data_IF_130067750867
#
_entry.id   IF_130067750867
#
_cell.length_a   1.000
_cell.length_b   1.000
_cell.length_c   1.000
_cell.angle_alpha   90.00
_cell.angle_beta   90.00
_cell.angle_gamma   90.00
#
_symmetry.space_group_name_H-M   'P 1'
#
loop_
_entity.id
_entity.type
_entity.pdbx_description
1 polymer ?
#
# COMPACT_ATOMS: atom_id res chain seq x y z
N UNK A 1 29.87 -52.81 -2.10
CA UNK A 1 28.63 -53.15 -2.86
C UNK A 1 28.17 -51.64 -3.95
N UNK A 2 28.67 -51.88 -5.24
CA UNK A 2 28.26 -50.68 -6.25
C UNK A 2 26.67 -50.55 -6.04
N UNK A 3 26.12 -49.45 -5.74
CA UNK A 3 24.53 -49.45 -5.77
C UNK A 3 24.40 -49.52 -7.84
N UNK A 4 23.66 -50.34 -7.99
CA UNK A 4 23.14 -49.85 -9.44
C UNK A 4 22.37 -48.54 -10.10
N UNK A 5 22.58 -48.06 -11.03
CA UNK A 5 22.38 -46.29 -11.35
C UNK A 5 20.74 -46.59 -10.89
N UNK A 6 20.81 -45.38 -10.06
CA UNK A 6 19.46 -45.14 -9.89
C UNK A 6 18.15 -44.73 -10.61
N UNK A 7 17.29 -45.33 -10.71
CA UNK A 7 16.36 -45.34 -11.91
C UNK A 7 16.04 -43.69 -12.14
N UNK A 8 16.04 -43.81 -13.39
CA UNK A 8 15.54 -41.90 -14.25
C UNK A 8 14.39 -41.11 -13.22
N UNK A 9 13.44 -42.33 -12.82
CA UNK A 9 12.27 -41.47 -11.63
C UNK A 9 12.68 -40.84 -10.38
N UNK A 10 13.57 -41.85 -10.21
CA UNK A 10 14.75 -41.53 -8.53
C UNK A 10 15.53 -40.52 -9.05
N UNK A 11 15.95 -40.32 -10.15
CA UNK A 11 16.81 -39.05 -10.09
C UNK A 11 16.08 -37.61 -10.22
N UNK A 12 14.52 -37.74 -10.61
CA UNK A 12 13.75 -36.54 -11.25
C UNK A 12 13.24 -36.07 -10.30
N UNK A 13 13.14 -37.28 -8.51
CA UNK A 13 12.76 -37.13 -7.21
C UNK A 13 14.00 -36.56 -6.23
N UNK A 14 14.85 -36.40 -6.80
CA UNK A 14 16.02 -36.01 -5.82
C UNK A 14 16.07 -34.58 -5.13
N UNK A 15 15.71 -33.92 -4.06
CA UNK A 15 16.23 -32.66 -4.07
C UNK A 15 17.08 -32.46 -4.40
N UNK A 16 16.80 -31.05 -5.37
CA UNK A 16 18.17 -29.92 -5.36
C UNK A 16 19.06 -29.56 -3.91
N UNK A 17 20.49 -30.05 -4.10
CA UNK A 17 21.26 -29.48 -2.85
C UNK A 17 20.88 -27.81 -2.47
N UNK A 18 20.87 -27.51 -3.20
CA UNK A 18 20.97 -25.41 -3.40
C UNK A 18 19.59 -25.45 -2.38
N UNK A 19 18.49 -26.02 -2.67
CA UNK A 19 17.43 -25.91 -2.43
C UNK A 19 17.37 -26.03 -0.68
N UNK A 20 17.94 -27.07 -0.57
CA UNK A 20 17.60 -27.46 1.24
C UNK A 20 18.76 -26.28 2.54
N UNK A 21 19.29 -25.69 1.64
CA UNK A 21 20.27 -24.58 2.84
C UNK A 21 19.19 -23.90 3.46
N UNK A 22 17.89 -23.29 2.45
CA UNK A 22 17.03 -22.17 2.88
C UNK A 22 16.34 -22.28 4.03
N UNK A 23 16.27 -22.26 5.12
CA UNK A 23 15.86 -22.32 6.53
C UNK A 23 14.72 -21.13 6.77
N UNK A 24 13.79 -21.50 7.31
CA UNK A 24 13.15 -20.02 8.19
C UNK A 24 14.09 -19.03 9.04
N UNK A 25 15.08 -19.54 9.42
CA UNK A 25 15.85 -18.61 9.98
C UNK A 25 16.67 -17.51 9.06
N UNK A 26 16.59 -17.78 7.89
CA UNK A 26 17.60 -17.72 6.52
C UNK A 26 18.44 -18.48 5.98
N UNK A 27 19.81 -18.40 5.67
CA UNK A 27 21.14 -19.19 5.47
C UNK A 27 21.48 -19.63 6.71
N UNK A 28 21.16 -21.01 6.61
CA UNK A 28 21.69 -21.34 8.24
C UNK A 28 21.00 -22.72 8.55
N UNK A 29 21.71 -24.38 8.33
CA UNK A 29 21.52 -25.57 8.74
C UNK A 29 20.83 -25.87 7.40
N UNK A 30 21.48 -27.18 6.46
CA UNK A 30 20.32 -28.03 5.40
C UNK A 30 19.11 -28.55 6.32
N UNK A 31 18.08 -27.94 5.81
CA UNK A 31 16.78 -29.34 6.10
C UNK A 31 17.07 -30.57 5.67
N UNK A 32 16.21 -31.06 6.07
CA UNK A 32 15.62 -32.64 5.69
C UNK A 32 14.67 -32.04 4.26
N UNK A 33 14.69 -33.17 3.04
CA UNK A 33 14.23 -32.79 2.13
C UNK A 33 12.44 -32.43 2.02
N UNK A 34 12.02 -33.26 3.18
CA UNK A 34 10.63 -33.13 3.28
C UNK A 34 10.27 -32.11 4.03
N UNK A 35 10.98 -31.72 4.94
CA UNK A 35 10.78 -30.28 5.78
C UNK A 35 10.86 -28.78 4.76
N UNK A 36 12.13 -28.78 3.78
CA UNK A 36 11.99 -27.95 2.81
C UNK A 36 10.80 -28.03 2.37
N UNK A 37 10.27 -29.26 1.82
CA UNK A 37 9.04 -29.19 0.77
C UNK A 37 8.40 -28.44 1.77
N UNK A 38 8.29 -28.91 2.51
CA UNK A 38 7.08 -28.02 3.71
C UNK A 38 7.06 -26.78 4.15
N UNK A 39 8.44 -25.80 4.62
CA UNK A 39 8.70 -24.83 4.49
C UNK A 39 8.33 -23.88 3.55
N UNK A 40 8.50 -24.32 1.82
CA UNK A 40 8.36 -23.92 1.12
C UNK A 40 6.65 -23.77 0.74
N UNK A 41 6.20 -24.93 0.75
CA UNK A 41 4.87 -24.49 0.79
C UNK A 41 4.02 -23.49 1.88
N UNK A 42 4.21 -23.81 3.22
CA UNK A 42 3.70 -22.59 4.23
C UNK A 42 4.32 -21.56 3.66
N UNK A 43 5.47 -20.70 3.17
CA UNK A 43 5.54 -19.81 2.67
C UNK A 43 4.84 -19.06 1.76
N UNK A 44 3.98 -19.93 1.02
CA UNK A 44 3.23 -19.69 -0.47
C UNK A 44 1.79 -19.80 0.25
N UNK A 45 1.68 -20.20 1.18
CA UNK A 45 0.19 -20.55 1.22
C UNK A 45 -0.44 -19.52 1.72
N UNK A 46 -0.06 -18.24 1.82
CA UNK A 46 -0.98 -16.83 1.78
C UNK A 46 -1.51 -16.25 0.89
N UNK A 47 -0.14 -17.04 -0.68
CA UNK A 47 -0.86 -16.35 -2.13
C UNK A 47 -1.74 -17.24 -2.36
N UNK A 48 -2.67 -16.76 -2.34
CA UNK A 48 -3.65 -17.08 -3.21
C UNK A 48 -4.48 -16.30 -3.30
N UNK A 49 -5.42 -16.57 -4.58
CA UNK A 49 -6.37 -15.76 -5.49
C UNK A 49 -7.56 -15.71 -4.72
N UNK A 50 -8.70 -14.30 -4.95
CA UNK A 50 -9.63 -14.44 -4.29
C UNK A 50 -10.73 -15.54 -5.87
N UNK A 51 -11.80 -15.24 -4.72
CA UNK A 51 -13.09 -15.87 -6.16
C UNK A 51 -13.34 -15.16 -6.83
N UNK A 52 -13.46 -14.12 -6.79
CA UNK A 52 -13.87 -12.96 -7.91
C UNK A 52 -12.82 -12.95 -9.08
N UNK A 53 -11.50 -13.58 -8.90
CA UNK A 53 -10.53 -13.30 -9.92
C UNK A 53 -10.99 -14.77 -10.97
N UNK A 54 -11.09 -14.45 -12.42
CA UNK A 54 -11.17 -15.42 -13.45
C UNK A 54 -10.66 -16.18 -13.34
N UNK A 55 -11.08 -18.10 -13.67
CA UNK A 55 -10.40 -19.60 -13.44
C UNK A 55 -9.32 -19.27 -14.19
N UNK A 56 -9.52 -19.01 -15.49
CA UNK A 56 -8.03 -19.01 -16.32
C UNK A 56 -7.17 -18.17 -15.38
N UNK A 57 -6.80 -17.07 -14.98
CA UNK A 57 -5.91 -16.31 -14.08
C UNK A 57 -5.78 -17.42 -13.19
N UNK A 58 -6.66 -17.56 -12.62
CA UNK A 58 -6.45 -18.63 -10.68
C UNK A 58 -5.40 -19.69 -11.38
N UNK A 59 -5.84 -20.70 -12.43
CA UNK A 59 -5.24 -21.42 -13.65
C UNK A 59 -3.77 -21.02 -13.58
N UNK A 60 -3.55 -20.18 -13.98
CA UNK A 60 -2.18 -20.26 -14.90
C UNK A 60 -1.29 -19.69 -13.44
N UNK A 61 -1.99 -18.55 -12.10
CA UNK A 61 -1.33 -18.45 -11.55
C UNK A 61 -0.68 -19.87 -10.51
N UNK A 62 -1.20 -20.76 -10.07
CA UNK A 62 -1.11 -21.77 -9.59
C UNK A 62 -0.12 -22.80 -10.43
N UNK A 63 0.07 -22.36 -11.69
CA UNK A 63 1.30 -23.30 -12.33
C UNK A 63 2.34 -22.51 -11.57
N UNK A 64 2.39 -20.54 -11.39
CA UNK A 64 3.64 -20.42 -11.00
C UNK A 64 3.91 -21.16 -9.48
N UNK A 65 2.93 -21.10 -8.94
CA UNK A 65 2.95 -21.88 -7.41
C UNK A 65 3.56 -22.97 -7.36
N UNK A 66 3.19 -23.95 -8.57
CA UNK A 66 3.82 -25.59 -8.43
C UNK A 66 5.27 -25.24 -8.74
N UNK A 67 5.20 -24.46 -9.47
CA UNK A 67 6.95 -23.92 -10.24
C UNK A 67 7.84 -23.51 -8.83
N UNK A 68 7.14 -22.69 -8.08
CA UNK A 68 7.91 -22.69 -6.55
C UNK A 68 8.39 -24.01 -5.88
N UNK A 69 7.04 -24.53 -5.86
CA UNK A 69 7.10 -25.90 -5.49
C UNK A 69 8.21 -26.66 -6.01
N UNK A 70 8.24 -26.85 -6.97
CA UNK A 70 9.04 -27.67 -7.76
C UNK A 70 10.44 -27.45 -7.84
N UNK A 71 10.79 -26.04 -7.22
CA UNK A 71 11.69 -25.48 -7.08
C UNK A 71 12.83 -26.67 -5.84
N UNK A 72 12.01 -27.28 -5.07
CA UNK A 72 12.91 -28.34 -4.53
C UNK A 72 13.58 -29.35 -4.90
N UNK A 73 13.02 -29.95 -5.72
CA UNK A 73 13.66 -30.69 -6.75
C UNK A 73 14.44 -30.28 -7.67
N UNK A 74 14.52 -28.67 -8.68
CA UNK A 74 15.11 -28.67 -9.30
C UNK A 74 15.34 -26.68 -9.28
N UNK A 75 16.49 -26.30 -8.47
CA UNK A 75 16.50 -25.03 -8.52
C UNK A 75 16.15 -23.70 -9.28
N UNK A 76 16.30 -23.54 -9.87
CA UNK A 76 15.89 -22.63 -11.32
C UNK A 76 14.62 -22.73 -11.04
N UNK A 77 13.45 -23.70 -10.85
CA UNK A 77 12.06 -23.00 -10.87
C UNK A 77 12.13 -22.11 -9.39
N UNK A 78 12.87 -21.92 -8.51
CA UNK A 78 12.74 -20.36 -7.73
C UNK A 78 12.78 -19.06 -8.79
N UNK A 79 13.39 -19.37 -9.86
CA UNK A 79 13.76 -18.09 -10.72
C UNK A 79 12.69 -18.34 -11.64
N UNK A 80 12.27 -19.41 -12.47
CA UNK A 80 11.20 -19.14 -13.29
C UNK A 80 9.75 -19.06 -12.87
N UNK A 81 9.38 -19.32 -11.45
CA UNK A 81 8.21 -19.29 -10.67
C UNK A 81 7.73 -18.11 -11.05
N UNK A 82 8.69 -16.93 -10.29
CA UNK A 82 8.41 -15.29 -10.61
C UNK A 82 8.57 -14.76 -11.63
N UNK A 83 9.07 -14.68 -12.68
CA UNK A 83 9.20 -14.42 -13.80
C UNK A 83 7.90 -14.65 -14.43
N UNK A 84 7.12 -16.06 -14.09
CA UNK A 84 6.27 -16.71 -15.24
C UNK A 84 5.11 -15.79 -14.46
N UNK A 85 5.01 -15.40 -12.47
CA UNK A 85 3.90 -14.87 -12.35
C UNK A 85 3.92 -13.31 -12.72
N UNK A 86 4.93 -12.86 -13.48
CA UNK A 86 4.74 -11.34 -13.54
C UNK A 86 4.08 -11.56 -15.13
N UNK A 87 4.42 -12.08 -15.55
CA UNK A 87 3.75 -12.72 -17.11
C UNK A 87 1.98 -12.71 -16.46
N UNK A 88 2.04 -13.41 -15.57
CA UNK A 88 -0.14 -13.86 -15.59
C UNK A 88 0.01 -12.51 -14.56
N UNK A 89 0.50 -11.62 -13.80
CA UNK A 89 -0.17 -10.42 -13.60
C UNK A 89 -0.61 -9.23 -15.06
N UNK A 90 0.73 -9.53 -15.33
CA UNK A 90 -0.04 -8.61 -16.75
C UNK A 90 -0.79 -9.03 -17.78
N UNK A 91 -0.97 -10.42 -17.82
CA UNK A 91 -2.12 -10.92 -18.18
C UNK A 91 -3.35 -10.48 -17.31
N UNK A 92 -3.53 -10.94 -15.95
CA UNK A 92 -4.43 -10.24 -14.97
C UNK A 92 -4.60 -8.93 -15.06
N UNK A 93 -4.25 -7.81 -15.24
CA UNK A 93 -4.26 -6.65 -15.90
C UNK A 93 -5.22 -6.32 -17.11
N UNK A 94 -4.64 -7.42 -18.48
CA UNK A 94 -5.89 -7.32 -19.59
C UNK A 94 -6.78 -7.81 -19.47
N UNK A 95 -6.82 -8.45 -18.73
CA UNK A 95 -8.45 -9.37 -18.59
C UNK A 95 -9.23 -8.16 -17.62
N UNK A 96 -7.94 -7.52 -16.71
CA UNK A 96 -9.38 -6.71 -15.84
C UNK A 96 -9.69 -5.39 -16.63
N UNK A 97 -8.62 -4.68 -17.46
CA UNK A 97 -8.73 -3.66 -18.36
C UNK A 97 -9.83 -3.42 -19.14
N UNK A 98 -10.40 -4.92 -20.04
CA UNK A 98 -11.79 -5.38 -20.72
C UNK A 98 -13.03 -5.03 -19.79
N UNK A 99 -12.33 -6.30 -18.73
CA UNK A 99 -13.99 -6.61 -18.02
C UNK A 99 -14.59 -5.54 -17.36
N UNK A 100 -13.47 -4.18 -16.76
CA UNK A 100 -13.62 -3.23 -16.43
C UNK A 100 -14.93 -2.14 -17.26
N UNK A 101 -14.47 -2.12 -18.49
CA UNK A 101 -15.33 -1.64 -19.39
C UNK A 101 -16.58 -2.68 -20.12
N UNK A 102 -16.93 -3.45 -19.43
CA UNK A 102 -17.86 -4.34 -19.88
C UNK A 102 -18.00 -4.79 -21.33
N UNK A 103 -16.09 -5.01 -21.90
CA UNK A 103 -16.33 -5.31 -22.81
C UNK A 103 -15.99 -4.18 -24.22
N UNK A 104 -16.31 -2.85 -23.71
CA UNK A 104 -17.25 -2.05 -24.49
C UNK A 104 -16.33 -0.54 -24.12
N UNK A 105 -15.14 -0.46 -24.81
CA UNK A 105 -13.99 0.29 -23.84
C UNK A 105 -14.02 1.46 -24.73
N UNK A 106 -14.55 2.69 -23.90
CA UNK A 106 -14.76 4.38 -24.36
C UNK A 106 -13.13 4.69 -24.77
N UNK A 107 -13.80 5.53 -26.26
CA UNK A 107 -12.74 5.78 -27.06
C UNK A 107 -12.90 7.23 -27.93
N UNK A 108 -11.94 7.68 -28.18
CA UNK A 108 -12.48 8.54 -29.55
C UNK A 108 -12.14 8.32 -30.57
N UNK A 109 -12.96 8.52 -31.56
CA UNK A 109 -12.82 8.00 -33.41
C UNK A 109 -12.27 9.39 -33.87
N UNK A 110 -11.62 9.87 -33.70
CA UNK A 110 -10.51 11.20 -34.07
C UNK A 110 -11.19 12.05 -32.74
N UNK A 111 -12.46 13.15 -33.17
CA UNK A 111 -12.84 14.17 -31.91
C UNK A 111 -14.09 13.12 -31.26
N UNK A 112 -14.83 12.85 -31.88
CA UNK A 112 -15.74 11.82 -31.57
C UNK A 112 -15.86 10.83 -30.51
N UNK A 113 -16.64 10.89 -29.11
CA UNK A 113 -16.88 10.04 -28.33
C UNK A 113 -17.23 8.88 -29.29
N UNK A 114 -16.57 7.43 -28.99
CA UNK A 114 -17.00 6.29 -29.21
C UNK A 114 -16.91 5.32 -28.67
N UNK A 115 -16.69 4.02 -29.09
CA UNK A 115 -16.81 2.45 -28.24
C UNK A 115 -16.06 2.04 -29.20
N UNK A 116 -15.14 1.29 -28.58
CA UNK A 116 -14.11 -0.56 -29.25
C UNK A 116 -14.83 -1.35 -28.79
N UNK A 117 -15.40 -1.86 -29.15
CA UNK A 117 -15.94 -3.66 -28.71
C UNK A 117 -14.54 -4.80 -28.67
N UNK A 118 -14.19 -5.33 -27.57
CA UNK A 118 -13.41 -6.37 -27.53
C UNK A 118 -13.18 -7.22 -26.73
N UNK A 119 -13.59 -8.30 -27.16
CA UNK A 119 -13.52 -10.10 -26.52
C UNK A 119 -12.23 -9.98 -26.03
N UNK A 120 -10.85 -9.72 -26.81
CA UNK A 120 -9.88 -10.22 -26.06
C UNK A 120 -9.02 -8.58 -26.03
N UNK A 121 -7.43 -8.46 -25.67
CA UNK A 121 -6.58 -7.70 -25.57
C UNK A 121 -5.87 -7.60 -27.14
N UNK A 122 -5.97 -8.73 -27.72
CA UNK A 122 -5.03 -8.58 -29.56
C UNK A 122 -5.83 -7.14 -29.90
N UNK A 123 -7.49 -7.36 -29.96
CA UNK A 123 -8.61 -6.21 -30.36
C UNK A 123 -7.68 -4.98 -29.57
N UNK A 124 -7.39 -4.24 -28.29
CA UNK A 124 -6.69 -3.44 -27.84
C UNK A 124 -5.76 -2.76 -28.66
N UNK A 125 -4.54 -3.90 -28.69
CA UNK A 125 -3.25 -4.02 -29.19
C UNK A 125 -3.52 -3.54 -30.84
N UNK A 126 -3.94 -4.03 -31.53
CA UNK A 126 -4.27 -3.62 -32.91
C UNK A 126 -5.02 -2.40 -32.74
N UNK A 127 -5.66 -1.82 -31.95
CA UNK A 127 -6.23 -0.03 -31.76
C UNK A 127 -5.68 0.66 -31.30
N UNK A 128 -4.35 0.56 -31.20
CA UNK A 128 -3.21 0.83 -30.14
C UNK A 128 -3.29 2.31 -30.64
N UNK A 129 -3.53 3.07 -31.80
CA UNK A 129 -3.28 4.48 -32.50
C UNK A 129 -5.00 5.15 -31.87
N UNK A 130 -5.54 4.66 -30.91
CA UNK A 130 -7.45 5.13 -30.46
C UNK A 130 -6.68 5.57 -29.32
N UNK A 131 -7.58 6.57 -29.06
CA UNK A 131 -7.87 7.23 -27.48
C UNK A 131 -8.48 6.74 -26.58
N UNK A 132 -7.68 6.54 -25.60
CA UNK A 132 -8.89 5.96 -24.27
C UNK A 132 -9.57 7.20 -23.51
N UNK A 133 -11.06 7.02 -23.48
CA UNK A 133 -11.76 8.35 -23.23
C UNK A 133 -11.43 7.78 -21.73
N UNK A 134 -11.47 8.81 -20.65
CA UNK A 134 -11.65 8.78 -19.34
C UNK A 134 -12.90 9.55 -18.79
N UNK A 135 -13.40 8.90 -17.46
CA UNK A 135 -14.38 9.47 -16.95
C UNK A 135 -14.72 10.72 -16.99
N UNK A 136 -13.43 11.68 -16.54
CA UNK A 136 -13.66 13.43 -16.70
C UNK A 136 -13.35 13.82 -18.03
N UNK A 137 -13.81 12.94 -19.31
CA UNK A 137 -13.60 13.28 -20.58
C UNK A 137 -12.08 13.57 -21.08
N UNK A 138 -11.18 13.09 -20.56
CA UNK A 138 -9.30 13.27 -20.65
C UNK A 138 -9.27 12.09 -21.91
N UNK A 139 -8.00 12.57 -22.46
CA UNK A 139 -7.78 11.94 -23.73
C UNK A 139 -6.01 11.20 -22.80
N UNK A 140 -6.24 9.39 -23.09
CA UNK A 140 -5.10 9.06 -22.75
C UNK A 140 -4.82 8.15 -23.83
N UNK A 141 -3.87 7.18 -24.20
CA UNK A 141 -3.35 6.38 -24.90
C UNK A 141 -4.27 4.99 -24.26
N UNK A 142 -4.16 4.34 -25.16
CA UNK A 142 -4.81 2.73 -25.04
C UNK A 142 -3.94 1.74 -24.14
N UNK A 143 -4.14 1.35 -23.08
CA UNK A 143 -2.94 1.02 -22.11
C UNK A 143 -2.22 -0.83 -22.51
N UNK A 144 -1.40 -0.61 -23.56
CA UNK A 144 -1.04 -1.78 -24.50
C UNK A 144 0.03 -2.43 -23.53
N UNK A 145 0.84 -2.09 -22.78
CA UNK A 145 2.32 -2.88 -21.75
C UNK A 145 2.08 -2.52 -20.04
N UNK A 146 2.59 -3.05 -19.64
CA UNK A 146 2.22 -3.84 -18.17
C UNK A 146 2.59 -2.20 -17.55
N UNK A 147 3.43 -1.46 -17.97
CA UNK A 147 3.83 -0.04 -17.06
C UNK A 147 2.61 1.14 -17.27
N UNK A 148 1.35 0.87 -18.92
CA UNK A 148 0.26 1.87 -19.09
C UNK A 148 -0.77 1.04 -18.89
N UNK A 149 -0.39 -0.11 -18.64
CA UNK A 149 -2.01 -0.98 -17.41
C UNK A 149 -1.91 -0.26 -16.02
N UNK A 150 -0.31 -0.83 -15.43
CA UNK A 150 -0.58 -0.84 -14.15
C UNK A 150 -0.92 1.03 -13.88
N UNK A 151 -0.92 1.83 -14.74
CA UNK A 151 -0.68 3.42 -14.52
C UNK A 151 -2.35 3.95 -14.87
N UNK A 152 -2.97 2.74 -16.05
CA UNK A 152 -4.33 2.65 -16.00
C UNK A 152 -5.04 2.45 -14.44
N UNK A 153 -4.49 1.17 -13.84
CA UNK A 153 -5.63 0.93 -13.11
C UNK A 153 -5.02 1.89 -11.77
N UNK A 154 -4.22 2.43 -11.83
CA UNK A 154 -4.40 3.38 -10.69
C UNK A 154 -4.98 4.81 -10.46
N UNK A 155 -4.71 5.31 -12.27
CA UNK A 155 -6.12 6.14 -12.88
C UNK A 155 -7.15 5.70 -12.23
N UNK A 156 -7.99 4.75 -12.31
CA UNK A 156 -9.04 3.98 -12.39
C UNK A 156 -9.43 3.89 -11.22
N UNK A 157 -8.25 4.22 -9.89
CA UNK A 157 -8.02 3.78 -8.42
C UNK A 157 -8.00 2.06 -8.34
N UNK A 158 -8.12 1.36 -8.87
CA UNK A 158 -8.31 -0.10 -8.40
C UNK A 158 -6.69 -0.16 -7.55
N UNK A 159 -5.62 0.25 -7.97
CA UNK A 159 -4.70 -0.24 -7.26
C UNK A 159 -3.93 1.01 -6.25
N UNK A 160 -4.83 1.41 -4.82
CA UNK A 160 -4.35 1.99 -4.00
C UNK A 160 -3.37 2.35 -3.34
N UNK A 161 -2.47 3.69 -3.05
CA UNK A 161 -1.19 3.77 -2.44
C UNK A 161 -0.31 4.32 -2.75
N UNK A 162 0.41 5.46 -2.47
CA UNK A 162 1.55 6.31 -3.40
C UNK A 162 2.84 5.15 -3.28
N UNK A 163 2.79 4.43 -1.84
CA UNK A 163 4.47 3.75 -1.80
C UNK A 163 4.54 2.54 -2.74
N UNK A 164 2.99 2.07 -2.91
CA UNK A 164 3.65 1.01 -4.04
C UNK A 164 4.01 1.24 -5.49
N UNK A 165 3.66 2.47 -5.60
CA UNK A 165 4.55 2.93 -7.40
C UNK A 165 5.89 2.41 -7.66
N UNK A 166 6.62 2.64 -6.34
CA UNK A 166 8.17 2.10 -6.49
C UNK A 166 7.99 0.43 -7.03
N UNK A 167 7.13 -0.53 -6.51
CA UNK A 167 7.02 -1.34 -6.83
C UNK A 167 6.46 -1.94 -8.40
N UNK A 168 5.26 -0.77 -8.46
CA UNK A 168 5.11 -0.74 -10.02
C UNK A 168 6.35 -0.70 -10.89
N UNK A 169 7.54 0.07 -11.24
CA UNK A 169 8.19 0.11 -11.75
C UNK A 169 9.34 -1.32 -11.61
N UNK A 170 9.73 -1.39 -10.69
CA UNK A 170 10.60 -2.80 -9.98
C UNK A 170 9.17 -3.93 -10.55
N UNK A 171 8.66 -4.13 -10.62
CA UNK A 171 7.71 -5.15 -11.66
C UNK A 171 7.79 -4.89 -12.94
N UNK A 172 7.59 -3.99 -13.54
CA UNK A 172 8.14 -3.26 -14.99
C UNK A 172 9.45 -3.82 -15.61
N UNK A 173 9.98 -3.44 -14.37
CA UNK A 173 12.11 -3.64 -15.40
C UNK A 173 11.65 -5.35 -15.15
N UNK A 174 11.46 -5.97 -13.95
CA UNK A 174 11.42 -7.67 -13.91
C UNK A 174 10.76 -8.11 -15.05
N UNK A 175 9.36 -7.39 -14.94
CA UNK A 175 9.44 -7.94 -16.06
C UNK A 175 9.52 -8.45 -17.53
N UNK A 176 10.25 -6.86 -17.51
CA UNK A 176 10.81 -6.74 -19.09
C UNK A 176 11.70 -7.85 -19.47
N UNK A 177 13.03 -8.16 -18.10
CA UNK A 177 13.75 -9.05 -17.90
C UNK A 177 13.33 -10.21 -18.46
N UNK A 178 12.09 -10.71 -17.52
CA UNK A 178 11.57 -12.04 -17.78
C UNK A 178 11.56 -11.97 -18.90
N UNK A 179 10.68 -11.46 -20.19
CA UNK A 179 10.14 -11.88 -21.46
C UNK A 179 11.63 -11.19 -22.36
N UNK A 180 13.01 -10.62 -21.59
CA UNK A 180 14.05 -10.53 -23.19
C UNK A 180 15.19 -10.78 -21.98
N UNK A 181 15.84 -12.10 -21.42
CA UNK A 181 16.77 -12.66 -20.85
C UNK A 181 17.92 -12.12 -21.78
N UNK A 182 18.97 -11.58 -20.96
CA UNK A 182 19.98 -11.10 -21.81
C UNK A 182 21.00 -11.93 -20.86
N UNK A 183 20.83 -12.33 -19.76
CA UNK A 183 22.09 -13.10 -18.36
C UNK A 183 21.14 -13.92 -17.96
N UNK A 184 21.89 -15.39 -17.89
CA UNK A 184 21.36 -16.34 -16.50
C UNK A 184 20.87 -15.71 -15.26
N UNK A 185 20.07 -15.42 -14.58
CA UNK A 185 19.74 -14.67 -13.24
C UNK A 185 18.93 -15.81 -12.48
N UNK A 186 19.75 -15.78 -10.71
CA UNK A 186 19.22 -16.86 -9.98
C UNK A 186 18.57 -16.34 -8.75
N UNK A 187 17.86 -16.67 -8.52
CA UNK A 187 16.33 -16.29 -7.78
C UNK A 187 16.58 -17.16 -6.60
N UNK A 188 16.28 -16.65 -5.31
CA UNK A 188 16.22 -17.48 -4.31
C UNK A 188 15.48 -17.80 -3.46
N UNK A 189 14.99 -18.92 -2.89
CA UNK A 189 13.74 -19.16 -2.13
C UNK A 189 12.72 -18.16 -1.86
N UNK A 190 12.96 -17.06 -1.08
CA UNK A 190 12.78 -16.05 0.00
C UNK A 190 12.43 -15.16 -1.06
N UNK A 191 13.01 -14.83 -2.35
CA UNK A 191 12.90 -13.73 -3.20
C UNK A 191 11.54 -14.18 -4.26
N UNK A 192 11.61 -15.48 -4.41
CA UNK A 192 10.33 -16.20 -5.26
C UNK A 192 9.06 -16.31 -4.77
N UNK A 193 9.34 -16.30 -3.11
CA UNK A 193 8.25 -16.95 -2.67
C UNK A 193 7.29 -15.44 -2.36
N UNK A 194 8.16 -14.18 -2.16
CA UNK A 194 7.74 -12.55 -1.64
C UNK A 194 7.25 -12.15 -3.43
N UNK A 195 7.77 -12.58 -4.26
CA UNK A 195 7.71 -12.11 -5.76
C UNK A 195 5.71 -12.96 -6.18
N UNK A 196 5.62 -14.05 -5.64
CA UNK A 196 4.41 -14.78 -5.57
C UNK A 196 3.14 -14.10 -4.97
N UNK A 197 3.55 -13.69 -3.61
CA UNK A 197 2.52 -12.48 -3.03
C UNK A 197 2.54 -11.44 -3.43
N UNK A 198 3.72 -10.87 -3.57
CA UNK A 198 2.90 -9.40 -4.50
C UNK A 198 2.30 -9.61 -5.73
N UNK A 199 2.44 -10.81 -6.57
CA UNK A 199 1.70 -10.74 -7.74
C UNK A 199 -0.03 -10.96 -7.10
N UNK A 200 -0.06 -11.40 -6.58
CA UNK A 200 -1.50 -12.18 -5.39
C UNK A 200 -2.20 -10.80 -5.31
N UNK A 201 -1.20 -9.92 -4.24
CA UNK A 201 -1.56 -8.49 -3.50
C UNK A 201 -2.14 -7.97 -4.98
N UNK A 202 -1.28 -7.90 -5.85
CA UNK A 202 -1.91 -6.94 -6.96
C UNK A 202 -3.00 -7.85 -7.94
N UNK A 203 -3.06 -8.75 -8.19
CA UNK A 203 -4.42 -9.31 -8.89
C UNK A 203 -5.31 -9.34 -7.86
N UNK A 204 -5.30 -9.84 -6.77
CA UNK A 204 -6.53 -9.64 -6.10
C UNK A 204 -7.24 -8.45 -5.84
N UNK A 205 -6.09 -6.85 -5.78
CA UNK A 205 -6.60 -5.97 -5.63
C UNK A 205 -7.32 -5.64 -6.63
N UNK A 206 -6.90 -5.44 -7.55
CA UNK A 206 -7.43 -5.08 -8.93
C UNK A 206 -9.26 -5.70 -9.25
N UNK A 207 -9.07 -6.55 -8.56
CA UNK A 207 -10.92 -7.63 -8.52
C UNK A 207 -11.79 -6.93 -7.04
N UNK A 208 -10.58 -5.93 -6.53
CA UNK A 208 -11.45 -4.92 -5.46
C UNK A 208 -11.16 -5.74 -3.68
N UNK A 209 -10.90 -6.96 -3.91
CA UNK A 209 -10.41 -7.39 -2.30
C UNK A 209 -9.21 -7.66 -1.70
N UNK A 210 -8.84 -7.30 -0.69
CA UNK A 210 -7.27 -7.26 0.10
C UNK A 210 -6.96 -8.40 0.58
N UNK A 211 -5.58 -8.63 0.03
CA UNK A 211 -4.83 -10.10 0.75
C UNK A 211 -4.63 -10.24 1.97
N UNK A 212 -5.15 -10.65 3.29
CA UNK A 212 -5.24 -10.71 4.20
C UNK A 212 -3.54 -10.80 4.60
N UNK A 213 -2.96 -9.97 5.74
CA UNK A 213 -1.12 -9.67 5.77
C UNK A 213 -0.74 -9.20 4.67
N UNK A 214 -1.01 -8.47 3.48
CA UNK A 214 -1.01 -8.06 2.62
C UNK A 214 0.21 -6.53 2.82
N UNK A 215 1.15 -6.19 2.22
CA UNK A 215 2.35 -5.46 2.46
C UNK A 215 1.80 -3.98 1.75
N UNK A 216 1.57 -4.19 0.23
CA UNK A 216 1.43 -3.11 -0.87
C UNK A 216 -0.03 -2.43 -0.83
N UNK A 217 -0.87 -3.46 -0.55
CA UNK A 217 -2.27 -2.99 -0.50
C UNK A 217 -3.05 -3.87 1.15
N UNK A 218 -2.23 -3.07 2.26
CA UNK A 218 -3.08 -3.46 3.60
C UNK A 218 -4.34 -3.33 3.49
N UNK A 219 -5.15 -3.86 4.37
CA UNK A 219 -6.64 -3.65 4.81
C UNK A 219 -6.57 -2.30 5.36
N UNK A 220 -8.03 -2.15 5.37
CA UNK A 220 -8.29 -0.82 6.42
C UNK A 220 -7.98 -1.08 8.03
N UNK A 221 -7.47 -0.30 8.42
CA UNK A 221 -6.89 -0.32 9.61
C UNK A 221 -7.56 -0.54 10.81
N UNK A 222 -7.93 -1.39 11.47
CA UNK A 222 -8.90 -1.40 12.53
C UNK A 222 -8.06 -0.59 13.89
N UNK A 223 -8.88 0.41 14.47
CA UNK A 223 -8.56 1.21 15.83
C UNK A 223 -9.41 1.06 16.91
N UNK A 224 -8.46 0.87 18.13
CA UNK A 224 -9.16 0.92 19.26
C UNK A 224 -8.71 1.54 19.74
N UNK A 225 -9.36 1.97 21.14
CA UNK A 225 -8.87 2.68 22.50
C UNK A 225 -7.73 2.47 22.84
N UNK A 226 -6.74 3.08 22.78
CA UNK A 226 -4.95 3.05 23.80
C UNK A 226 -4.62 4.09 24.30
N UNK A 227 -4.01 3.79 25.66
CA UNK A 227 -4.19 4.92 26.74
C UNK A 227 -2.42 4.91 26.36
N UNK A 228 -2.25 6.16 26.77
CA UNK A 228 -0.83 6.91 26.97
C UNK A 228 -0.54 6.94 28.36
N UNK A 229 0.19 7.14 29.03
CA UNK A 229 0.50 7.29 30.60
C UNK A 229 2.20 8.52 29.83
N UNK A 230 2.45 9.31 30.08
CA UNK A 230 3.54 10.38 30.01
C UNK A 230 4.33 10.71 31.26
N UNK A 231 5.14 10.15 31.80
CA UNK A 231 5.93 11.09 32.97
C UNK A 231 5.66 12.20 32.50
N UNK A 232 5.52 13.62 33.86
CA UNK A 232 5.36 14.52 33.57
C UNK A 232 6.67 15.29 32.93
N UNK A 233 8.32 14.57 33.57
CA UNK A 233 9.20 15.23 33.21
C UNK A 233 9.49 14.68 31.21
N UNK A 234 8.54 14.29 30.80
CA UNK A 234 9.03 13.29 29.89
C UNK A 234 10.07 12.52 29.71
N UNK A 235 10.46 11.93 30.94
CA UNK A 235 11.11 10.69 30.88
C UNK A 235 10.67 9.53 30.61
N UNK A 236 9.76 9.08 30.82
CA UNK A 236 9.35 7.73 30.30
C UNK A 236 7.70 8.32 30.06
N UNK A 237 7.77 6.87 29.24
CA UNK A 237 6.00 6.71 28.79
C UNK A 237 5.85 5.23 28.62
N UNK A 238 4.52 5.22 28.43
CA UNK A 238 4.10 3.55 28.54
C UNK A 238 2.51 3.72 28.05
N UNK A 239 2.68 2.62 27.22
CA UNK A 239 1.33 2.33 26.22
C UNK A 239 0.29 1.12 27.14
N UNK A 240 -0.80 1.24 26.86
CA UNK A 240 -2.11 0.54 27.40
C UNK A 240 -2.98 0.34 26.80
N UNK A 241 -3.92 -1.31 26.72
CA UNK A 241 -5.44 -1.19 26.86
C UNK A 241 -6.00 -0.35 27.76
N UNK A 242 -7.02 0.01 27.86
CA UNK A 242 -8.04 0.73 28.29
C UNK A 242 -8.32 -0.02 29.99
N UNK A 243 -8.31 -1.45 30.06
CA UNK A 243 -8.45 -1.94 30.97
C UNK A 243 -7.34 -2.55 32.01
N UNK A 244 -5.89 -2.09 31.72
CA UNK A 244 -5.03 -2.25 32.18
C UNK A 244 -4.48 -1.04 32.87
N UNK A 245 -5.06 0.00 33.19
CA UNK A 245 -4.87 1.50 33.92
C UNK A 245 -4.62 1.01 35.15
N UNK A 246 -5.72 0.00 35.36
CA UNK A 246 -5.87 -0.21 36.66
C UNK A 246 -4.75 -0.97 37.36
N UNK A 247 -3.80 -1.25 36.43
CA UNK A 247 -2.75 -1.86 37.18
C UNK A 247 -1.29 -1.12 37.43
N UNK A 248 -1.89 0.22 36.90
CA UNK A 248 -0.55 0.93 36.89
C UNK A 248 0.20 0.76 38.31
N UNK A 249 1.17 0.96 38.73
CA UNK A 249 1.92 1.17 40.11
C UNK A 249 1.80 2.90 40.69
N UNK A 250 1.56 2.88 41.64
CA UNK A 250 1.50 4.04 42.15
C UNK A 250 2.09 5.28 42.03
N UNK A 251 3.81 4.74 41.60
CA UNK A 251 4.64 5.46 41.24
C UNK A 251 4.06 6.27 39.78
N UNK A 252 3.30 5.70 38.70
CA UNK A 252 2.85 5.95 37.46
C UNK A 252 1.13 6.95 38.08
N UNK A 253 0.98 7.06 39.16
CA UNK A 253 -0.50 7.56 38.79
C UNK A 253 -0.38 9.06 39.17
N UNK A 254 0.71 9.63 39.06
CA UNK A 254 1.10 11.04 38.91
C UNK A 254 1.20 11.67 37.17
N UNK A 255 1.29 10.67 36.44
CA UNK A 255 1.47 10.85 35.23
C UNK A 255 0.00 11.60 34.21
N UNK A 256 0.67 12.13 33.23
CA UNK A 256 -0.43 13.15 32.33
C UNK A 256 -1.03 11.50 31.02
N UNK A 257 -2.19 11.13 31.50
CA UNK A 257 -2.74 10.44 30.51
C UNK A 257 -3.91 10.86 29.25
N UNK A 258 -3.48 10.13 28.22
CA UNK A 258 -4.29 10.27 27.00
C UNK A 258 -4.78 9.04 26.51
N UNK A 259 -6.48 9.04 25.56
CA UNK A 259 -6.41 7.98 25.17
C UNK A 259 -6.94 8.62 23.78
N UNK A 260 -6.46 7.46 22.78
CA UNK A 260 -6.34 7.49 21.65
C UNK A 260 -7.22 6.72 20.76
N UNK A 261 -8.31 6.92 19.95
CA UNK A 261 -8.60 6.49 19.04
C UNK A 261 -7.19 5.41 17.47
N UNK A 262 -7.00 4.73 18.01
CA UNK A 262 -5.64 4.28 17.07
C UNK A 262 -5.17 3.22 17.06
N UNK A 263 -4.72 2.73 15.76
CA UNK A 263 -4.02 1.42 15.13
C UNK A 263 -3.00 0.71 16.53
N UNK A 264 -3.00 -0.77 16.36
CA UNK A 264 -2.13 -1.60 17.29
C UNK A 264 -0.96 -1.38 17.24
N UNK A 265 -0.76 -1.24 15.61
CA UNK A 265 0.78 -0.86 15.12
C UNK A 265 1.45 0.78 14.82
N UNK A 266 0.51 1.87 16.02
CA UNK A 266 0.54 2.90 15.79
C UNK A 266 1.68 3.34 16.97
N UNK A 267 2.67 4.03 16.58
CA UNK A 267 3.83 4.41 17.80
C UNK A 267 3.12 5.84 18.35
N UNK A 268 2.30 5.85 19.43
CA UNK A 268 1.92 6.99 20.08
C UNK A 268 2.86 7.98 20.56
N UNK A 269 4.31 7.88 20.68
CA UNK A 269 5.31 8.42 21.67
C UNK A 269 6.30 8.68 20.93
N UNK A 270 6.91 9.49 20.39
CA UNK A 270 7.91 9.82 19.87
C UNK A 270 9.74 10.32 20.62
N UNK A 271 10.92 10.02 20.65
CA UNK A 271 11.51 10.28 21.54
C UNK A 271 12.05 11.87 20.99
N UNK A 272 12.15 12.94 21.12
CA UNK A 272 12.22 14.77 20.82
C UNK A 272 12.98 15.23 22.27
N UNK A 273 13.96 15.40 22.65
CA UNK A 273 14.20 15.72 23.37
C UNK A 273 13.22 15.86 24.91
N UNK A 274 13.55 14.41 25.08
CA UNK A 274 12.38 13.66 25.89
C UNK A 274 11.35 13.00 25.05
N UNK A 275 10.75 12.34 25.67
CA UNK A 275 8.88 11.59 25.72
C UNK A 275 8.05 12.79 24.82
N UNK A 276 7.87 12.36 23.71
CA UNK A 276 6.76 13.59 24.04
C UNK A 276 5.05 12.59 22.88
N UNK A 277 3.94 12.91 23.16
CA UNK A 277 2.76 12.09 22.39
C UNK A 277 3.22 12.96 20.94
N UNK A 278 3.18 11.74 19.77
CA UNK A 278 3.35 12.06 18.43
C UNK A 278 2.15 12.84 17.93
N UNK A 279 0.53 12.59 18.61
CA UNK A 279 -0.70 13.37 18.11
C UNK A 279 -0.51 14.62 18.32
N UNK A 280 -0.85 15.72 17.62
CA UNK A 280 -1.26 16.85 18.17
C UNK A 280 -2.24 17.34 17.56
N UNK A 281 -2.66 17.89 18.17
CA UNK A 281 -4.49 18.37 17.78
C UNK A 281 -4.29 19.54 16.60
N UNK A 282 -5.12 19.37 15.52
CA UNK A 282 -5.25 20.14 14.29
C UNK A 282 -4.32 19.52 13.52
N UNK A 283 -3.67 18.36 13.99
CA UNK A 283 -2.31 17.82 12.68
C UNK A 283 -2.34 16.53 12.41
N UNK A 284 -1.68 15.78 11.40
CA UNK A 284 -1.71 14.52 11.27
C UNK A 284 -0.25 13.87 11.22
N UNK A 285 -0.14 13.60 12.04
CA UNK A 285 1.52 13.29 12.83
C UNK A 285 1.58 11.89 13.19
N UNK A 286 0.87 11.05 12.95
CA UNK A 286 0.83 9.62 13.08
C UNK A 286 0.63 8.65 12.05
N UNK A 287 1.59 7.57 12.06
CA UNK A 287 1.51 7.13 10.69
C UNK A 287 0.12 6.47 10.35
N UNK A 288 -1.00 6.05 11.08
CA UNK A 288 -2.25 5.59 10.50
C UNK A 288 -3.23 6.93 11.22
N UNK A 289 -4.22 7.00 10.78
CA UNK A 289 -5.35 7.65 11.51
C UNK A 289 -5.46 7.43 12.93
N UNK A 290 -5.57 9.00 13.55
CA UNK A 290 -5.46 8.76 15.09
C UNK A 290 -6.32 9.90 15.65
N UNK A 291 -6.86 10.21 16.66
CA UNK A 291 -7.74 11.00 17.14
C UNK A 291 -7.91 10.84 18.73
N UNK A 292 -7.72 11.83 19.32
CA UNK A 292 -7.33 12.58 20.94
C UNK A 292 -8.87 11.96 21.26
N UNK A 293 -9.01 10.86 22.19
CA UNK A 293 -10.47 10.88 22.88
C UNK A 293 -10.62 11.61 24.27
N UNK A 294 -9.41 11.66 25.03
CA UNK A 294 -9.60 12.38 25.91
C UNK A 294 -7.85 12.58 26.76
N UNK A 295 -8.20 13.08 27.71
CA UNK A 295 -6.88 13.63 28.49
C UNK A 295 -7.14 13.92 29.73
N UNK A 296 -6.29 13.62 30.74
CA UNK A 296 -6.21 13.87 32.61
C UNK A 296 -5.58 13.33 33.00
N UNK A 297 -5.76 13.02 34.32
CA UNK A 297 -5.34 12.12 35.51
C UNK A 297 -5.65 10.79 35.88
N UNK A 298 -4.81 9.91 36.37
CA UNK A 298 -4.78 8.73 36.04
C UNK A 298 -6.33 8.48 36.65
N UNK A 299 -6.73 8.84 37.79
CA UNK A 299 -8.26 8.48 38.58
C UNK A 299 -9.54 8.90 38.05
N UNK A 300 -8.98 9.69 37.30
CA UNK A 300 -10.40 10.17 36.10
C UNK A 300 -10.32 9.17 34.84
N UNK A 301 -9.25 8.96 34.34
CA UNK A 301 -9.35 7.87 33.42
C UNK A 301 -10.11 6.38 34.21
N UNK A 302 -9.35 6.03 35.08
CA UNK A 302 -10.27 4.59 35.80
C UNK A 302 -11.48 4.83 35.74
N UNK A 303 -11.96 5.99 36.66
CA UNK A 303 -13.65 5.67 36.95
C UNK A 303 -14.01 5.86 35.44
N UNK A 304 -13.71 6.57 34.08
CA UNK A 304 -13.86 6.84 32.76
C UNK A 304 -13.78 5.46 32.22
N UNK A 305 -13.27 4.45 32.54
CA UNK A 305 -12.94 3.38 32.03
C UNK A 305 -13.58 2.38 32.61
N UNK A 306 -14.04 2.12 34.44
CA UNK A 306 -14.86 1.25 34.73
C UNK A 306 -16.75 1.66 34.43
N UNK A 307 -16.38 2.98 34.10
CA UNK A 307 -18.09 3.10 33.38
C UNK A 307 -18.24 2.36 31.97
N UNK A 308 -17.01 2.03 31.21
CA UNK A 308 -17.33 1.86 29.53
C UNK A 308 -17.21 3.04 28.92
N UNK A 309 -16.54 3.76 29.21
CA UNK A 309 -16.61 5.08 28.21
C UNK A 309 -15.80 5.04 27.22
N UNK A 310 -15.08 3.74 26.66
CA UNK A 310 -14.10 3.98 25.52
C UNK A 310 -14.37 2.80 25.12
N UNK A 311 -15.10 1.49 25.54
CA UNK A 311 -15.69 0.74 24.57
C UNK A 311 -16.83 0.36 23.35
N UNK A 312 -17.37 1.87 23.41
CA UNK A 312 -18.04 1.85 21.72
C UNK A 312 -17.24 2.73 20.88
N UNK A 313 -15.96 2.92 21.34
CA UNK A 313 -14.89 3.66 20.20
C UNK A 313 -13.62 2.58 19.74
N UNK A 314 -14.49 2.14 18.83
CA UNK A 314 -13.83 1.09 17.82
C UNK A 314 -13.94 1.20 16.34
N UNK A 315 -13.55 1.35 15.27
CA UNK A 315 -13.40 1.43 14.21
C UNK A 315 -12.61 0.40 13.35
N UNK A 316 -12.93 0.59 11.92
CA UNK A 316 -11.77 0.77 10.99
C UNK A 316 -11.71 1.40 9.79
N UNK A 317 -10.11 2.37 9.73
CA UNK A 317 -10.57 3.38 8.73
C UNK A 317 -9.60 2.76 7.46
N UNK A 318 -9.66 3.63 6.46
CA UNK A 318 -8.86 3.82 5.01
C UNK A 318 -7.35 4.70 5.62
N UNK A 319 -6.21 4.21 5.26
CA UNK A 319 -5.14 4.87 5.15
C UNK A 319 -3.93 4.90 4.41
N UNK A 320 -4.30 4.48 2.79
CA UNK A 320 -3.64 4.71 2.05
C UNK A 320 -4.36 5.87 0.98
N UNK A 321 -3.74 6.82 -0.13
CA UNK A 321 -3.93 8.25 -0.74
C UNK A 321 -4.75 8.95 0.15
N UNK A 322 -4.01 8.96 1.43
CA UNK A 322 -4.64 10.26 2.83
C UNK A 322 -4.71 11.73 1.60
N UNK A 323 -5.04 12.88 1.90
CA UNK A 323 -5.06 14.06 1.64
C UNK A 323 -4.60 14.80 2.40
N UNK A 324 -3.75 15.23 2.33
CA UNK A 324 -2.59 16.18 3.05
C UNK A 324 -2.84 17.35 2.87
N UNK A 325 -2.74 18.41 3.87
CA UNK A 325 -2.71 20.40 3.31
C UNK A 325 -1.44 20.30 4.13
N UNK A 326 -0.63 20.99 3.84
CA UNK A 326 0.55 21.25 4.29
C UNK A 326 0.93 22.79 3.88
N UNK A 327 1.16 23.76 5.06
CA UNK A 327 1.29 25.21 5.18
C UNK A 327 2.97 25.50 4.95
N UNK A 328 3.59 26.96 3.99
CA UNK A 328 4.60 26.87 4.24
C UNK A 328 4.66 28.44 4.24
N UNK A 329 5.27 28.66 5.46
CA UNK A 329 5.50 30.59 5.74
C UNK A 329 7.13 30.50 6.22
N UNK A 330 6.93 31.89 5.92
CA UNK A 330 8.42 32.22 6.66
C UNK A 330 9.98 31.16 6.38
N UNK A 331 9.98 30.16 5.44
CA UNK A 331 10.93 29.28 5.21
C UNK A 331 10.91 27.96 6.61
N UNK A 332 9.37 27.89 6.84
CA UNK A 332 8.82 27.22 7.59
C UNK A 332 7.83 26.14 7.05
N UNK A 333 8.00 24.83 7.20
CA UNK A 333 7.11 23.75 6.49
C UNK A 333 6.30 23.47 8.14
N UNK A 334 4.80 23.71 8.06
CA UNK A 334 4.13 23.35 9.18
C UNK A 334 3.92 21.52 8.92
N UNK A 335 3.67 20.49 9.98
CA UNK A 335 2.88 19.31 10.20
C UNK A 335 1.87 19.72 8.85
N UNK A 336 1.75 17.78 8.57
CA UNK A 336 0.56 18.28 7.86
C UNK A 336 -1.04 17.87 8.43
N UNK A 337 -2.00 18.52 7.64
CA UNK A 337 -3.19 18.85 8.19
C UNK A 337 -4.38 17.79 7.61
N UNK A 338 -5.46 17.61 8.08
CA UNK A 338 -6.76 17.16 6.75
C UNK A 338 -7.12 18.46 6.82
N UNK A 339 -8.45 17.90 5.55
CA UNK A 339 -9.39 18.81 4.67
C UNK A 339 -10.19 19.61 6.21
N UNK A 340 -10.86 18.99 7.26
CA UNK A 340 -11.40 18.98 8.01
C UNK A 340 -10.80 19.66 9.12
N UNK A 341 -9.93 19.50 9.40
CA UNK A 341 -8.96 20.07 10.92
C UNK A 341 -8.82 21.35 9.91
N UNK A 342 -8.37 21.89 9.11
CA UNK A 342 -8.30 23.11 8.26
C UNK A 342 -9.68 23.90 8.26
N UNK A 343 -10.74 23.38 8.09
CA UNK A 343 -11.87 24.00 7.87
C UNK A 343 -12.32 24.49 9.48
N UNK A 344 -11.70 23.56 10.36
CA UNK A 344 -12.30 23.80 11.68
C UNK A 344 -11.57 24.90 12.91
N UNK A 345 -10.75 25.40 11.62
CA UNK A 345 -9.57 26.46 12.11
C UNK A 345 -10.54 27.82 11.88
N UNK A 346 -10.55 28.23 13.25
CA UNK A 346 -10.99 29.81 13.09
C UNK A 346 -10.96 30.59 12.61
N UNK A 347 -9.39 30.48 12.78
CA UNK A 347 -8.18 31.88 12.03
C UNK A 347 -7.42 30.93 11.44
N UNK A 348 -7.26 30.49 9.98
CA UNK A 348 -6.74 29.73 9.81
C UNK A 348 -5.42 29.93 9.10
N UNK A 349 -3.51 29.83 9.54
CA UNK A 349 -2.73 30.33 9.72
C UNK A 349 -2.37 30.74 7.91
N UNK A 350 -2.23 32.19 8.13
CA UNK A 350 -1.29 32.78 6.42
C UNK A 350 -0.37 32.17 5.83
N UNK A 351 -0.48 31.59 4.73
CA UNK A 351 1.09 30.91 3.77
C UNK A 351 0.32 30.70 3.03
N UNK A 352 1.84 30.05 2.42
CA UNK A 352 1.45 29.05 0.82
C UNK A 352 1.51 27.81 1.33
N UNK A 353 0.13 26.97 0.67
CA UNK A 353 -0.26 25.78 0.97
C UNK A 353 -0.19 24.87 -0.34
N UNK A 354 -0.05 23.51 -0.12
CA UNK A 354 0.02 22.39 -0.77
C UNK A 354 -1.10 21.51 -0.58
N UNK A 355 -1.49 20.77 -1.12
CA UNK A 355 -2.59 19.87 -1.35
C UNK A 355 -1.93 18.57 -1.76
N UNK A 356 -1.84 17.30 -1.03
CA UNK A 356 -1.13 16.17 -1.74
C UNK A 356 -1.74 15.22 -1.18
N UNK A 357 -1.62 14.08 -1.84
CA UNK A 357 -2.42 12.67 -1.78
C UNK A 357 -0.81 12.00 -1.53
N UNK A 358 -0.70 11.26 -0.46
CA UNK A 358 0.33 10.18 0.50
C UNK A 358 0.06 9.18 0.93
N UNK A 359 0.73 8.02 1.48
CA UNK A 359 0.06 7.24 2.30
C UNK A 359 0.17 7.60 4.10
N UNK A 360 1.11 8.34 4.21
CA UNK A 360 1.49 8.85 5.52
C UNK A 360 1.84 10.04 5.82
N UNK A 361 1.56 10.66 6.26
CA UNK A 361 2.14 12.28 6.55
C UNK A 361 3.53 13.20 6.75
N UNK A 362 4.46 12.25 7.05
CA UNK A 362 5.68 12.27 6.94
C UNK A 362 5.96 12.29 5.16
N UNK A 363 5.71 11.28 4.90
CA UNK A 363 6.07 11.33 2.96
C UNK A 363 5.62 12.75 2.75
N UNK A 364 4.27 13.32 3.05
CA UNK A 364 3.76 14.14 2.26
C UNK A 364 4.61 15.59 2.93
N UNK A 365 5.24 15.74 3.88
CA UNK A 365 5.80 16.46 4.71
C UNK A 365 7.49 16.80 4.20
N UNK A 366 7.90 15.37 4.03
CA UNK A 366 9.37 14.95 3.40
C UNK A 366 9.48 15.88 2.17
N UNK A 367 7.97 15.30 0.71
CA UNK A 367 8.01 15.98 -0.11
C UNK A 367 7.85 17.24 -0.50
N UNK A 368 7.40 18.62 0.24
CA UNK A 368 7.16 19.61 0.61
C UNK A 368 8.30 20.36 0.84
N UNK A 369 9.36 19.80 2.13
CA UNK A 369 10.52 20.00 2.25
C UNK A 369 11.40 20.36 1.46
N UNK A 370 11.92 18.46 0.95
CA UNK A 370 12.77 19.11 0.06
C UNK A 370 12.67 19.80 -1.47
N UNK A 371 11.46 19.52 -1.53
CA UNK A 371 10.81 20.06 -2.89
C UNK A 371 10.14 21.66 -2.93
N UNK A 372 10.41 22.63 -1.71
CA UNK A 372 10.40 23.40 -1.71
C UNK A 372 10.95 24.82 -2.77
N UNK A 373 12.23 24.53 -3.00
CA UNK A 373 12.88 25.50 -3.59
C UNK A 373 13.08 25.18 -4.72
N UNK A 374 12.98 24.60 -5.41
CA UNK A 374 12.74 23.42 -6.67
C UNK A 374 11.53 24.22 -7.55
N UNK A 375 10.63 24.59 -6.99
CA UNK A 375 9.18 24.72 -7.99
C UNK A 375 8.86 26.31 -8.37
N UNK A 376 9.07 26.39 -9.32
CA UNK A 376 8.02 27.46 -9.72
C UNK A 376 6.61 27.75 -9.27
N UNK A 377 6.81 28.63 -8.35
CA UNK A 377 4.89 28.94 -7.81
C UNK A 377 4.34 29.31 -8.93
N UNK A 378 4.70 29.60 -10.30
CA UNK A 378 3.55 30.31 -11.47
C UNK A 378 3.13 28.87 -12.12
N UNK A 379 3.83 28.01 -11.91
CA UNK A 379 3.83 26.42 -12.86
C UNK A 379 2.55 26.31 -11.86
N UNK A 380 1.12 26.09 -12.99
CA UNK A 380 0.11 25.37 -12.53
C UNK A 380 0.72 23.96 -12.53
N UNK A 381 0.27 23.31 -11.39
CA UNK A 381 0.58 21.62 -11.29
C UNK A 381 -0.71 20.75 -11.86
N UNK A 382 0.15 20.43 -13.08
CA UNK A 382 -1.12 18.97 -12.97
C UNK A 382 -0.49 18.38 -11.71
N UNK A 383 -2.18 17.75 -12.04
CA UNK A 383 -1.76 16.62 -10.67
C UNK A 383 -0.85 15.48 -11.56
N UNK A 384 -0.02 15.16 -11.19
CA UNK A 384 1.91 14.61 -11.35
C UNK A 384 2.22 13.78 -10.15
N UNK A 385 2.60 12.92 -10.25
CA UNK A 385 3.09 12.28 -8.97
C UNK A 385 4.47 12.15 -9.09
N UNK A 386 4.92 12.89 -8.02
CA UNK A 386 6.41 12.89 -7.59
C UNK A 386 7.32 11.72 -8.28
N UNK A 387 7.93 11.43 -8.94
CA UNK A 387 8.86 10.47 -9.61
C UNK A 387 10.29 9.73 -8.16
N UNK A 388 10.45 10.58 -7.17
CA UNK A 388 10.76 10.21 -6.19
C UNK A 388 10.48 9.80 -5.05
N UNK A 389 9.23 10.80 -4.47
CA UNK A 389 8.43 10.64 -3.37
C UNK A 389 7.40 9.71 -3.19
N UNK A 390 7.01 9.45 -4.47
CA UNK A 390 5.66 8.95 -5.20
C UNK A 390 4.03 9.67 -4.30
N UNK A 391 4.47 11.02 -4.15
CA UNK A 391 3.33 11.78 -3.38
C UNK A 391 2.51 12.49 -4.47
N UNK A 392 1.46 12.77 -4.79
CA UNK A 392 0.53 13.34 -5.83
C UNK A 392 0.35 14.89 -5.54
N UNK A 393 0.77 15.63 -5.90
CA UNK A 393 0.38 16.80 -6.43
C UNK A 393 -0.97 17.65 -6.61
N UNK A 394 -1.81 17.53 -5.69
CA UNK A 394 -3.32 18.24 -6.03
C UNK A 394 -3.33 19.93 -6.39
N UNK A 395 -2.49 20.44 -5.92
CA UNK A 395 -2.66 21.41 -6.08
C UNK A 395 -1.41 22.36 -4.98
N UNK A 396 -1.21 23.78 -5.69
CA UNK A 396 -0.36 24.63 -4.97
C UNK A 396 -1.15 26.36 -4.91
N UNK A 397 -0.92 26.34 -3.28
CA UNK A 397 -2.26 27.79 -3.40
C UNK A 397 -1.79 28.89 -2.50
N UNK A 398 -1.40 29.87 -3.58
CA UNK A 398 -0.33 31.22 -2.58
C UNK A 398 -1.15 31.69 -1.36
N UNK A 399 -1.90 31.69 -1.32
CA UNK A 399 -3.31 31.87 0.19
C UNK A 399 -3.63 31.25 0.55
N UNK A 400 -4.28 31.13 1.98
CA UNK A 400 -5.21 30.38 2.71
C UNK A 400 -7.06 30.09 1.95
N UNK A 401 -6.83 31.81 1.54
CA UNK A 401 -8.28 31.94 1.15
C UNK A 401 -8.54 30.88 -0.16
N UNK A 402 -7.44 30.87 -1.41
CA UNK A 402 -7.83 29.80 -2.75
C UNK A 402 -7.56 28.20 -1.39
N UNK A 403 -6.61 28.34 -0.85
CA UNK A 403 -6.75 26.67 -0.60
C UNK A 403 -8.13 26.29 0.51
N UNK A 404 -8.83 27.05 0.94
CA UNK A 404 -10.18 26.79 1.48
C UNK A 404 -11.45 26.98 0.37
N UNK A 405 -10.83 27.47 -0.47
CA UNK A 405 -11.90 27.83 -1.66
C UNK A 405 -11.93 25.88 -2.79
N UNK A 406 -10.47 26.11 -2.62
CA UNK A 406 -10.07 24.41 -3.15
C UNK A 406 -11.54 23.40 -2.33
N UNK A 407 -10.64 23.52 -1.11
CA UNK A 407 -11.30 22.29 0.10
C UNK A 407 -13.02 22.41 0.09
N UNK A 408 -13.93 23.72 -0.43
CA UNK A 408 -15.25 23.82 -0.61
C UNK A 408 -15.48 23.16 -1.90
N UNK A 409 -14.69 23.46 -2.89
CA UNK A 409 -15.21 23.07 -3.88
C UNK A 409 -14.85 21.47 -4.56
N UNK A 410 -13.94 20.45 -4.03
CA UNK A 410 -13.50 19.39 -4.36
C UNK A 410 -14.73 18.39 -3.69
N UNK A 411 -15.50 17.62 -4.74
CA UNK A 411 -16.54 16.91 -4.59
C UNK A 411 -16.02 16.32 -3.26
N UNK A 412 -17.19 15.76 -2.04
CA UNK A 412 -16.32 14.89 -1.22
C UNK A 412 -16.11 13.52 -2.10
N UNK A 413 -15.11 12.88 -1.96
CA UNK A 413 -14.58 11.85 -2.89
C UNK A 413 -15.52 10.76 -3.36
N UNK A 414 -16.08 10.24 -4.72
CA UNK A 414 -17.02 9.77 -4.73
C UNK A 414 -16.09 8.40 -4.40
N UNK A 415 -17.35 7.78 -3.29
CA UNK A 415 -17.26 6.40 -2.99
C UNK A 415 -16.95 5.72 -4.52
N UNK A 416 -16.01 4.82 -3.95
CA UNK A 416 -15.25 4.27 -5.24
C UNK A 416 -17.00 3.02 -5.51
N UNK A 417 -17.00 3.29 -6.90
CA UNK A 417 -18.48 2.91 -7.25
C UNK A 417 -18.24 1.43 -7.45
N UNK A 418 -19.54 0.71 -6.29
CA UNK A 418 -19.72 -0.03 -5.32
C UNK A 418 -19.51 -1.25 -6.70
N UNK A 419 -18.54 -2.10 -6.64
CA UNK A 419 -18.47 -3.18 -7.77
C UNK A 419 -19.52 -4.27 -7.00
N UNK A 420 -20.53 -4.44 -6.94
CA UNK A 420 -21.83 -5.20 -6.79
C UNK A 420 -21.58 -6.18 -7.55
#
# INVERSE_FOLDING_TARGET
>A
MSEGPSSPLTQLQAPDEMALIFSPVGLGGRMEPEGAARFQMETIAAATLVDAVPTETKENFERARKLHLYGVLEYEFFTAAPEYALLVLEAALRVRFISYYDHRIPVFRGEEPGTLPAEDFDVVREARRTRLRRADGSKADLPIHLKALLAWARYERLLPGRRSRIVDRALVELRNHSAHPTSRTIEAPPGSSRMLRTVVEYINRLWGERTPGGRHFPGPIARRPRVVGLAPDGSASRQFAPGQILEVPASGRDWNFAVFLAAEEEELTLPHQGLRLTHREGFQTTLYPCELLWEGGWQELVDRVEAGGFDPARDVVEHLDRLFWIRVAAGKVDPARSAENLLACSDPPEGRWYSLIADTPHEALHHVGEHEADLDPQSTPQAEACEECFVEVQGRFATTAEALGRIGRSPSHPAAHGLT
#
